data_IF_007856351292
#
_entry.id   IF_007856351292
#
_cell.length_a   1.000
_cell.length_b   1.000
_cell.length_c   1.000
_cell.angle_alpha   90.00
_cell.angle_beta   90.00
_cell.angle_gamma   90.00
#
_symmetry.space_group_name_H-M   'P 1'
#
loop_
_entity.id
_entity.type
_entity.pdbx_description
1 polymer ?
#
# COMPACT_ATOMS: atom_id res chain seq x y z
N UNK A 1 5.20 16.48 -7.29
CA UNK A 1 5.79 15.45 -7.93
C UNK A 1 5.61 14.45 -6.24
N UNK A 2 5.39 13.32 -6.66
CA UNK A 2 5.73 12.85 -5.35
C UNK A 2 7.26 12.02 -4.89
N UNK A 3 7.48 11.38 -3.88
CA UNK A 3 8.53 11.22 -3.76
C UNK A 3 8.37 9.49 -3.77
N UNK A 4 10.27 9.41 -4.23
CA UNK A 4 10.49 7.73 -3.88
C UNK A 4 10.88 6.51 -3.15
N UNK A 5 10.74 5.67 -3.37
CA UNK A 5 11.32 5.17 -2.16
C UNK A 5 12.40 5.15 -1.59
N UNK A 6 13.43 5.50 -1.67
CA UNK A 6 14.83 5.83 -1.48
C UNK A 6 14.63 7.20 -0.06
N UNK A 7 13.28 8.06 0.00
CA UNK A 7 13.15 9.12 0.92
C UNK A 7 12.14 8.21 1.76
N UNK A 8 12.15 6.85 1.70
CA UNK A 8 10.89 6.35 2.92
C UNK A 8 11.94 5.22 3.06
N UNK A 9 12.88 4.80 2.95
CA UNK A 9 13.40 3.52 3.36
C UNK A 9 13.13 2.55 2.24
N UNK A 10 13.36 1.08 2.33
CA UNK A 10 12.80 -0.19 1.63
C UNK A 10 11.80 -0.64 2.53
N UNK A 11 11.30 -1.23 1.12
CA UNK A 11 9.82 -1.73 1.23
C UNK A 11 10.02 -3.30 2.37
N UNK A 12 8.95 -3.53 3.58
CA UNK A 12 8.73 -4.56 4.28
C UNK A 12 8.41 -5.66 3.13
N UNK A 13 8.92 -6.81 3.07
CA UNK A 13 8.44 -8.00 1.63
C UNK A 13 6.76 -8.01 2.29
N UNK A 14 6.02 -8.01 0.99
CA UNK A 14 4.69 -8.10 1.32
C UNK A 14 4.55 -9.65 1.36
N UNK A 15 3.67 -10.14 2.57
CA UNK A 15 3.34 -11.70 2.53
C UNK A 15 1.92 -11.83 1.95
N UNK A 16 1.83 -13.16 1.09
CA UNK A 16 0.55 -13.84 0.46
C UNK A 16 0.04 -14.61 1.44
N UNK A 17 -1.02 -13.99 2.22
CA UNK A 17 -1.83 -15.54 3.05
C UNK A 17 -2.58 -16.29 2.53
N UNK A 18 -2.41 -17.05 1.80
CA UNK A 18 -3.82 -17.80 1.16
C UNK A 18 -5.40 -17.96 2.12
N UNK A 19 -6.36 -18.44 1.55
CA UNK A 19 -7.63 -18.19 2.16
C UNK A 19 -8.11 -17.49 3.05
N UNK A 20 -7.22 -15.64 2.90
CA UNK A 20 -7.56 -14.61 3.65
C UNK A 20 -8.44 -13.65 2.35
N UNK A 21 -9.51 -12.89 2.54
CA UNK A 21 -10.32 -12.50 1.18
C UNK A 21 -9.64 -11.11 1.09
N UNK A 22 -10.49 -10.23 0.03
CA UNK A 22 -10.04 -8.83 -0.42
C UNK A 22 -8.41 -8.87 0.18
N UNK A 23 -8.39 -6.80 0.78
CA UNK A 23 -6.64 -6.97 1.18
C UNK A 23 -6.35 -7.67 2.12
N UNK A 24 -7.06 -8.03 2.70
CA UNK A 24 -6.33 -9.08 4.18
C UNK A 24 -5.75 -10.34 4.05
N UNK A 25 -5.46 -10.58 2.16
CA UNK A 25 -4.80 -11.37 1.71
C UNK A 25 -3.18 -11.03 1.63
N UNK A 26 -3.01 -9.57 1.72
CA UNK A 26 -1.61 -9.10 1.61
C UNK A 26 -1.41 -7.91 2.80
N UNK A 27 -2.72 -7.79 3.54
CA UNK A 27 -2.20 -6.50 4.27
C UNK A 27 -2.62 -7.02 6.15
N UNK A 28 -2.24 -6.56 7.37
CA UNK A 28 -3.42 -6.00 8.18
C UNK A 28 -4.23 -5.22 8.42
N UNK A 29 -5.76 -5.61 9.18
CA UNK A 29 -7.33 -4.83 8.81
C UNK A 29 -6.91 -3.64 9.19
N UNK A 30 -6.01 -2.42 9.86
CA UNK A 30 -5.91 -1.45 10.02
C UNK A 30 -4.87 -1.07 7.63
N UNK A 31 -4.08 -1.35 7.95
CA UNK A 31 -2.95 -1.38 6.67
C UNK A 31 -4.37 -1.38 5.29
N UNK A 32 -5.10 -2.58 5.63
CA UNK A 32 -6.11 -2.52 4.34
C UNK A 32 -6.96 -0.98 4.72
N UNK A 33 -7.57 -0.68 5.79
CA UNK A 33 -7.98 0.17 5.84
C UNK A 33 -7.51 1.36 5.35
N UNK A 34 -6.41 2.04 5.52
CA UNK A 34 -5.54 3.02 5.37
C UNK A 34 -5.68 3.08 3.82
N UNK A 35 -5.63 1.71 2.66
CA UNK A 35 -4.87 1.32 1.40
C UNK A 35 -6.51 1.91 0.64
N UNK A 36 -7.66 1.16 1.32
CA UNK A 36 -8.89 2.04 1.05
C UNK A 36 -9.30 3.40 0.87
N UNK A 37 -8.92 4.05 1.93
CA UNK A 37 -9.11 5.34 2.30
C UNK A 37 -8.31 6.19 1.11
N UNK A 38 -7.17 5.79 1.03
CA UNK A 38 -6.26 6.41 -0.13
C UNK A 38 -6.86 6.82 -1.35
N UNK A 39 -7.72 4.90 -1.40
CA UNK A 39 -8.25 5.55 -3.13
C UNK A 39 -9.57 5.80 -3.12
N UNK A 40 -10.12 6.05 -1.99
CA UNK A 40 -11.00 7.34 -1.98
C UNK A 40 -11.37 8.76 -2.67
N UNK A 41 -9.89 8.89 -1.69
CA UNK A 41 -9.46 10.20 -1.89
C UNK A 41 -8.44 10.43 -2.93
N UNK A 42 -8.42 9.55 -4.04
CA UNK A 42 -7.57 9.19 -5.80
C UNK A 42 -8.38 10.72 -6.08
N UNK A 43 -7.83 11.32 -6.57
CA UNK A 43 -8.51 12.36 -7.44
C UNK A 43 -8.78 13.61 -6.70
N UNK A 44 -8.57 12.90 -5.45
CA UNK A 44 -8.98 15.07 -4.36
C UNK A 44 -7.68 14.87 -3.75
N UNK A 45 -7.76 15.93 -2.29
CA UNK A 45 -6.50 15.92 -1.62
C UNK A 45 -6.16 15.00 -1.07
N UNK A 46 -5.36 14.19 -0.86
CA UNK A 46 -4.78 13.46 -0.32
C UNK A 46 -4.67 12.96 1.07
N UNK A 47 -4.28 12.24 1.61
CA UNK A 47 -4.49 12.19 3.18
C UNK A 47 -3.05 12.43 3.74
N UNK A 48 -2.65 13.33 5.40
CA UNK A 48 -1.81 13.51 5.97
C UNK A 48 -2.15 12.16 7.69
N UNK A 49 -0.83 11.82 8.05
CA UNK A 49 -0.80 10.96 8.83
C UNK A 49 -1.93 11.03 10.05
N UNK A 50 -1.96 12.44 9.97
CA UNK A 50 -2.87 12.11 11.26
C UNK A 50 -4.54 12.54 10.82
N UNK A 51 -4.93 12.71 9.73
CA UNK A 51 -6.16 12.37 9.01
C UNK A 51 -6.24 11.02 8.40
N UNK A 52 -5.21 10.26 8.53
CA UNK A 52 -5.30 8.85 8.61
C UNK A 52 -5.73 7.98 10.06
N UNK A 53 -4.72 8.54 10.61
CA UNK A 53 -4.81 7.94 12.10
C UNK A 53 -6.56 8.58 12.54
N UNK A 54 -7.26 9.52 12.50
CA UNK A 54 -8.49 9.93 12.79
C UNK A 54 -9.72 9.05 11.79
N UNK A 55 -8.96 8.86 11.10
CA UNK A 55 -9.98 8.12 9.92
C UNK A 55 -10.11 6.35 10.81
N UNK A 56 -9.10 6.14 11.16
CA UNK A 56 -9.00 4.71 11.81
C UNK A 56 -9.42 5.23 13.20
N UNK A 57 -9.32 5.49 13.98
CA UNK A 57 -10.31 5.67 14.92
C UNK A 57 -11.45 5.88 14.70
N UNK A 58 -11.83 6.33 14.26
CA UNK A 58 -13.79 6.83 13.75
C UNK A 58 -14.02 5.53 13.50
N UNK A 59 -13.54 4.48 12.85
CA UNK A 59 -13.25 2.65 12.26
C UNK A 59 -13.62 2.00 13.30
N UNK A 60 -13.19 2.53 14.50
CA UNK A 60 -12.53 1.65 16.40
C UNK A 60 -11.53 1.03 15.62
N UNK A 61 -10.50 1.17 15.30
CA UNK A 61 -9.56 0.91 14.46
C UNK A 61 -8.22 1.35 15.61
N UNK A 62 -7.65 0.88 16.79
CA UNK A 62 -6.72 1.72 17.59
C UNK A 62 -5.27 1.48 16.82
N UNK A 63 -4.51 2.42 16.70
CA UNK A 63 -3.31 1.99 16.00
C UNK A 63 -2.27 3.33 16.51
N UNK A 64 -1.16 2.75 16.64
CA UNK A 64 -0.50 4.28 17.38
C UNK A 64 0.23 4.93 16.06
N UNK A 65 0.37 6.08 16.07
CA UNK A 65 0.62 7.20 15.40
C UNK A 65 2.04 6.79 14.56
N UNK A 66 2.80 6.09 15.14
CA UNK A 66 3.83 5.67 14.16
C UNK A 66 4.04 4.41 13.28
N UNK A 67 3.12 3.51 14.16
CA UNK A 67 2.39 2.70 12.96
C UNK A 67 1.82 2.83 11.69
N UNK A 68 1.38 4.66 11.81
CA UNK A 68 -0.28 4.80 10.48
C UNK A 68 1.39 5.12 9.72
N UNK A 69 2.04 6.15 10.04
CA UNK A 69 3.50 6.63 9.59
C UNK A 69 4.42 5.77 8.83
N UNK A 70 4.34 4.34 9.50
CA UNK A 70 5.48 3.35 9.34
C UNK A 70 4.23 2.90 7.91
N UNK A 71 3.36 2.65 8.05
CA UNK A 71 2.67 1.86 7.03
C UNK A 71 2.32 2.63 5.46
N UNK A 72 1.89 4.03 6.04
CA UNK A 72 1.96 4.87 4.66
C UNK A 72 3.17 5.07 4.01
N UNK A 73 4.37 5.18 4.62
CA UNK A 73 6.06 4.91 4.22
C UNK A 73 6.22 3.66 3.48
N UNK A 74 5.18 2.95 4.04
CA UNK A 74 5.43 1.51 3.36
C UNK A 74 4.96 2.02 1.58
N UNK A 75 3.69 2.08 2.13
CA UNK A 75 2.96 1.94 0.59
C UNK A 75 3.45 2.61 -0.23
N UNK A 76 4.10 3.96 -0.17
CA UNK A 76 5.19 4.74 -1.24
C UNK A 76 6.37 3.78 -1.01
N UNK A 77 7.01 3.05 -0.60
CA UNK A 77 8.15 2.17 -0.54
C UNK A 77 7.86 1.34 -2.06
N UNK A 78 6.55 0.61 -1.51
CA UNK A 78 6.30 -0.63 -2.85
C UNK A 78 5.91 -0.07 -3.97
N UNK A 79 5.75 1.45 -3.67
CA UNK A 79 5.14 2.10 -5.07
C UNK A 79 3.68 2.28 -5.32
N UNK A 80 3.30 2.04 -4.12
CA UNK A 80 1.36 1.92 -4.29
C UNK A 80 0.98 2.94 -4.35
N UNK A 81 2.01 3.81 -3.54
CA UNK A 81 1.50 5.55 -3.12
C UNK A 81 2.29 6.27 -3.41
N UNK A 82 2.23 7.73 -3.31
CA UNK A 82 2.98 8.71 -2.93
C UNK A 82 3.02 9.79 -2.41
N UNK A 83 3.94 11.04 -2.13
CA UNK A 83 3.30 11.54 -1.09
C UNK A 83 4.04 13.09 -2.06
N UNK A 84 3.32 14.02 -0.85
CA UNK A 84 3.65 15.72 -1.45
C UNK A 84 4.29 16.25 0.31
N UNK A 85 5.30 17.46 0.21
CA UNK A 85 5.10 18.10 1.25
C UNK A 85 4.43 19.46 1.43
N UNK A 86 3.86 19.32 2.02
CA UNK A 86 2.94 20.68 2.13
C UNK A 86 3.30 21.42 4.00
N UNK A 87 3.50 22.47 3.53
CA UNK A 87 3.64 23.94 4.72
C UNK A 87 2.13 23.83 5.38
N UNK A 88 1.76 24.10 6.72
CA UNK A 88 0.82 24.19 7.43
C UNK A 88 0.89 24.65 9.16
N UNK A 89 0.41 25.23 9.57
CA UNK A 89 0.67 25.05 11.46
C UNK A 89 1.14 24.00 12.05
N UNK A 90 2.22 24.35 12.52
CA UNK A 90 2.55 22.90 13.09
C UNK A 90 3.78 22.64 11.84
N UNK A 91 4.36 23.51 10.69
CA UNK A 91 5.37 22.86 9.89
C UNK A 91 4.95 22.09 8.33
N UNK A 92 6.13 21.57 8.58
CA UNK A 92 6.20 20.75 7.24
C UNK A 92 5.59 19.22 7.84
N UNK A 93 4.50 18.89 7.09
CA UNK A 93 4.43 17.13 7.18
C UNK A 93 3.98 16.73 5.22
N UNK A 94 3.74 15.64 5.51
CA UNK A 94 3.54 14.76 3.98
C UNK A 94 2.09 14.62 3.78
N UNK A 95 1.42 14.76 2.44
CA UNK A 95 0.29 14.14 1.58
C UNK A 95 0.26 13.12 1.26
N UNK A 96 -0.25 12.31 1.84
CA UNK A 96 0.05 10.87 1.08
C UNK A 96 -1.34 10.55 0.09
N UNK A 97 -1.06 9.77 -1.39
CA UNK A 97 -2.22 10.07 -1.95
C UNK A 97 -1.81 8.60 -2.96
N UNK A 98 -2.86 7.15 -3.32
CA UNK A 98 -3.02 6.80 -3.99
C UNK A 98 -1.97 6.63 -5.20
N UNK A 99 -1.23 5.84 -6.25
CA UNK A 99 -0.62 6.13 -7.44
C UNK A 99 -1.23 5.07 -8.21
N UNK A 100 -2.24 4.46 -7.81
CA UNK A 100 -3.18 3.67 -8.63
C UNK A 100 -4.80 3.12 -7.83
N UNK A 101 -5.63 3.02 -9.27
CA UNK A 101 -6.76 2.75 -8.68
C UNK A 101 -6.76 1.34 -7.97
N UNK A 102 -7.88 0.90 -7.34
CA UNK A 102 -7.74 -0.23 -6.74
C UNK A 102 -7.81 -1.49 -7.80
N UNK A 103 -8.28 -1.83 -9.36
CA UNK A 103 -8.20 -2.56 -9.81
C UNK A 103 -6.64 -2.28 -10.48
N UNK A 104 -5.89 -1.47 -10.90
CA UNK A 104 -4.51 -1.60 -11.28
C UNK A 104 -3.55 -2.01 -9.71
N UNK A 105 -3.93 -1.74 -8.57
CA UNK A 105 -2.96 -2.54 -7.57
C UNK A 105 -3.65 -4.15 -7.96
N UNK A 106 -4.86 -4.60 -7.93
CA UNK A 106 -4.45 -6.44 -7.55
C UNK A 106 -4.24 -6.71 -9.08
N UNK A 107 -3.96 -5.50 -10.43
CA UNK A 107 -3.21 -6.48 -11.42
C UNK A 107 -1.90 -6.45 -11.09
N UNK A 108 -1.49 -5.21 -10.32
CA UNK A 108 0.15 -5.42 -10.06
C UNK A 108 0.69 -6.12 -8.85
N UNK A 109 -0.02 -6.43 -8.03
CA UNK A 109 -0.02 -7.94 -6.95
C UNK A 109 0.04 -8.94 -8.01
N UNK A 110 -0.59 -9.60 -8.72
CA UNK A 110 -0.82 -10.43 -9.58
C UNK A 110 0.57 -10.72 -10.08
N UNK A 111 1.26 -9.96 -10.85
CA UNK A 111 2.24 -9.53 -11.91
C UNK A 111 3.37 -9.97 -10.76
N UNK A 112 3.41 -9.09 -9.40
CA UNK A 112 4.49 -9.35 -8.66
C UNK A 112 4.76 -10.69 -7.93
N UNK A 113 3.74 -11.37 -7.37
CA UNK A 113 3.65 -13.05 -6.69
C UNK A 113 3.53 -13.76 -8.06
N UNK A 114 3.24 -13.85 -9.39
CA UNK A 114 3.11 -14.67 -9.91
C UNK A 114 4.98 -14.21 -10.59
N UNK A 115 5.52 -13.16 -11.11
CA UNK A 115 7.13 -13.07 -10.78
C UNK A 115 8.32 -13.73 -9.85
N UNK A 116 7.60 -13.54 -8.74
CA UNK A 116 8.17 -14.09 -7.45
C UNK A 116 8.22 -15.74 -7.63
N UNK A 117 7.06 -16.23 -8.13
CA UNK A 117 6.91 -17.32 -7.76
C UNK A 117 7.92 -18.22 -9.11
N UNK A 118 8.10 -17.43 -10.45
CA UNK A 118 8.64 -18.08 -11.31
C UNK A 118 10.06 -17.87 -10.84
N UNK A 119 10.41 -16.99 -10.40
CA UNK A 119 11.92 -16.80 -9.48
C UNK A 119 11.73 -17.97 -8.54
N UNK A 120 11.00 -17.97 -7.77
CA UNK A 120 11.43 -18.74 -6.46
C UNK A 120 11.66 -20.57 -6.90
N UNK A 121 10.33 -20.80 -8.31
CA UNK A 121 10.53 -22.13 -8.72
C UNK A 121 11.54 -22.24 -9.52
N UNK A 122 11.97 -21.33 -9.94
CA UNK A 122 12.75 -21.89 -11.14
C UNK A 122 12.37 -22.44 -12.54
N UNK A 123 11.38 -21.78 -12.47
CA UNK A 123 10.28 -22.23 -13.97
C UNK A 123 9.96 -21.01 -14.65
N UNK A 124 10.47 -20.86 -15.49
CA UNK A 124 10.46 -19.36 -16.66
C UNK A 124 8.46 -19.30 -17.19
N UNK A 125 8.24 -21.19 -17.36
CA UNK A 125 7.14 -20.96 -17.93
C UNK A 125 5.81 -21.18 -17.21
N UNK A 126 6.10 -20.82 -15.68
CA UNK A 126 4.88 -21.30 -14.47
C UNK A 126 3.53 -21.42 -15.00
N UNK A 127 3.44 -20.03 -15.56
CA UNK A 127 2.23 -19.20 -15.78
C UNK A 127 1.63 -19.85 -16.69
N UNK A 128 1.96 -20.53 -17.63
CA UNK A 128 1.43 -20.90 -19.10
C UNK A 128 1.09 -22.01 -18.36
N UNK A 129 2.45 -22.94 -17.52
CA UNK A 129 1.62 -24.64 -17.28
C UNK A 129 0.40 -24.10 -16.15
N UNK A 130 0.27 -22.96 -15.41
CA UNK A 130 -0.87 -22.75 -14.68
C UNK A 130 -2.24 -22.91 -15.34
N UNK A 131 -2.16 -21.70 -16.69
CA UNK A 131 -3.36 -21.80 -17.52
C UNK A 131 -4.04 -22.92 -18.60
N UNK A 132 -2.80 -23.71 -18.39
CA UNK A 132 -3.33 -25.32 -19.26
C UNK A 132 -3.59 -26.44 -18.13
N UNK A 133 -3.73 -26.16 -17.36
CA UNK A 133 -3.76 -27.21 -16.19
C UNK A 133 -5.25 -27.41 -16.49
#
# INVERSE_FOLDING_TARGET
MGRTSSEVGEPRPLRITLGKEGLLVAFKPYAAEMLRELWRRKGQKGATSRNMNDHLEAMDLKVSRASVIQELNNFVALGIASYETATGKGGHHRVYSAKMTEEEFWVWLARRTCETLRSASNMPNLYEKVLSS
#
